data_IF_358466521817
#
_entry.id   IF_358466521817
#
_cell.length_a   1.000
_cell.length_b   1.000
_cell.length_c   1.000
_cell.angle_alpha   90.00
_cell.angle_beta   90.00
_cell.angle_gamma   90.00
#
_symmetry.space_group_name_H-M   'P 1'
#
loop_
_entity.id
_entity.type
_entity.pdbx_description
1 polymer ?
#
# COMPACT_ATOMS: atom_id res chain seq x y z
N UNK A 1 -17.16 1.63 20.42
CA UNK A 1 -16.45 3.27 20.29
C UNK A 1 -14.70 3.11 20.67
N UNK A 2 -14.41 3.44 19.52
CA UNK A 2 -13.11 3.84 20.01
C UNK A 2 -12.25 4.00 18.59
N UNK A 3 -11.64 5.37 18.77
CA UNK A 3 -11.78 6.32 17.69
C UNK A 3 -10.36 6.76 17.07
N UNK A 4 -9.81 5.65 16.56
CA UNK A 4 -8.19 5.93 15.62
C UNK A 4 -8.24 5.31 14.22
N UNK A 5 -9.18 5.29 13.48
CA UNK A 5 -9.07 4.65 12.41
C UNK A 5 -8.52 5.78 11.36
N UNK A 6 -9.89 6.85 11.64
CA UNK A 6 -10.05 7.80 11.15
C UNK A 6 -8.20 9.37 11.04
N UNK A 7 -7.42 8.68 11.45
CA UNK A 7 -6.70 10.02 11.53
C UNK A 7 -4.99 9.21 11.02
N UNK A 8 -5.21 8.24 11.15
CA UNK A 8 -3.51 7.27 10.89
C UNK A 8 -3.44 7.59 9.24
N UNK A 9 -2.46 8.11 8.89
CA UNK A 9 -1.73 7.83 7.31
C UNK A 9 -1.72 6.56 7.23
N UNK A 10 -1.02 5.41 8.25
CA UNK A 10 -0.46 4.89 7.91
C UNK A 10 -1.51 3.46 7.80
N UNK A 11 -1.40 2.29 7.11
CA UNK A 11 -1.65 1.25 7.50
C UNK A 11 -1.16 0.22 8.53
N UNK A 12 -2.20 -0.12 9.36
CA UNK A 12 -1.37 -0.37 10.88
C UNK A 12 -0.57 -1.91 10.48
N UNK A 13 -0.92 -2.99 10.05
CA UNK A 13 -0.17 -3.65 9.64
C UNK A 13 1.12 -3.82 8.89
N UNK A 14 0.86 -2.91 7.83
CA UNK A 14 2.33 -2.79 6.59
C UNK A 14 2.82 -1.83 6.78
N UNK A 15 2.23 -0.73 7.48
CA UNK A 15 3.21 0.82 7.65
C UNK A 15 2.98 1.24 6.45
N UNK A 16 2.30 0.85 5.48
CA UNK A 16 2.45 1.55 4.50
C UNK A 16 1.31 2.86 4.37
N UNK A 17 1.19 3.83 3.27
CA UNK A 17 -0.10 5.00 3.33
C UNK A 17 -1.26 4.06 3.29
N UNK A 18 -1.99 4.23 3.76
CA UNK A 18 -3.70 3.91 3.76
C UNK A 18 -3.95 4.48 2.30
N UNK A 19 -5.30 4.28 1.78
CA UNK A 19 -5.76 4.64 0.21
C UNK A 19 -5.74 6.32 0.59
N UNK A 20 -6.16 6.46 1.46
CA UNK A 20 -6.65 8.25 1.23
C UNK A 20 -5.56 9.01 1.07
N UNK A 21 -4.66 8.70 2.46
CA UNK A 21 -3.28 9.16 2.38
C UNK A 21 -2.16 9.14 1.23
N UNK A 22 -2.49 7.59 0.17
CA UNK A 22 -1.59 7.57 -0.71
C UNK A 22 -2.42 8.83 -2.00
N UNK A 23 -3.94 8.65 -2.23
CA UNK A 23 -4.41 9.49 -2.99
C UNK A 23 -4.05 10.76 -3.24
N UNK A 24 -4.08 11.66 -2.33
CA UNK A 24 -3.48 12.81 -1.52
C UNK A 24 -2.57 13.03 -2.21
N UNK A 25 -0.89 12.40 -1.79
CA UNK A 25 0.09 12.79 -2.08
C UNK A 25 0.46 12.23 -3.94
N UNK A 26 0.30 11.24 -4.12
CA UNK A 26 0.02 10.75 -5.45
C UNK A 26 -0.51 12.60 -6.29
N UNK A 27 -1.76 12.55 -6.41
CA UNK A 27 -1.93 13.80 -6.74
C UNK A 27 -0.67 14.34 -7.07
N UNK A 28 -0.22 15.15 -5.52
CA UNK A 28 0.72 16.03 -5.82
C UNK A 28 2.17 15.89 -6.70
N UNK A 29 2.68 14.74 -6.14
CA UNK A 29 3.51 13.96 -6.93
C UNK A 29 3.43 13.94 -8.63
N UNK A 30 1.59 13.90 -9.13
CA UNK A 30 1.74 13.76 -10.78
C UNK A 30 1.41 15.04 -11.34
N UNK A 31 0.98 16.00 -10.16
CA UNK A 31 1.05 17.59 -10.77
C UNK A 31 2.31 18.00 -11.23
N UNK A 32 3.16 17.28 -10.34
CA UNK A 32 4.85 18.04 -10.87
C UNK A 32 5.60 17.30 -11.85
N UNK A 33 4.94 15.98 -12.49
CA UNK A 33 5.18 15.04 -13.19
C UNK A 33 5.35 16.49 -14.68
N UNK A 34 6.79 15.87 -15.63
CA UNK A 34 6.41 16.50 -16.47
C UNK A 34 7.34 15.43 -17.71
N UNK A 35 7.42 15.69 -19.29
CA UNK A 35 8.26 15.22 -19.88
C UNK A 35 9.88 15.19 -19.30
N UNK A 36 10.32 15.53 -18.96
CA UNK A 36 12.06 15.57 -18.40
C UNK A 36 11.70 14.59 -16.57
N UNK A 37 10.48 14.66 -16.34
CA UNK A 37 10.27 13.80 -15.41
C UNK A 37 9.08 13.39 -14.51
N UNK A 38 8.94 11.59 -15.77
CA UNK A 38 7.61 11.10 -15.61
C UNK A 38 7.30 10.64 -14.57
N UNK A 39 5.39 10.92 -14.14
CA UNK A 39 5.58 10.05 -13.12
C UNK A 39 4.81 8.89 -13.53
N UNK A 40 4.87 8.04 -12.45
CA UNK A 40 3.92 6.58 -12.45
C UNK A 40 2.86 5.76 -11.54
N UNK A 41 2.10 5.00 -12.25
CA UNK A 41 1.29 4.49 -10.91
C UNK A 41 1.13 3.04 -11.24
N UNK A 42 1.60 2.43 -9.99
CA UNK A 42 1.45 0.77 -10.44
C UNK A 42 0.36 0.56 -9.20
N UNK A 43 -0.58 -0.59 -10.12
CA UNK A 43 -1.91 -0.84 -9.07
C UNK A 43 -1.23 -2.50 -9.03
N UNK A 44 -0.97 -3.07 -7.94
CA UNK A 44 -0.98 -4.33 -7.40
C UNK A 44 -1.73 -5.48 -7.05
N UNK A 45 -2.28 -6.08 -7.58
CA UNK A 45 -3.36 -6.67 -6.95
C UNK A 45 -2.71 -8.43 -6.99
N UNK A 46 -2.70 -8.75 -5.59
CA UNK A 46 -2.88 -10.24 -5.26
C UNK A 46 -3.10 -11.66 -5.45
N UNK A 47 -2.73 -12.31 -6.69
CA UNK A 47 -3.95 -13.26 -6.99
C UNK A 47 -4.04 -14.34 -6.27
N UNK A 48 -5.30 -14.93 -5.70
CA UNK A 48 -5.82 -15.91 -4.89
C UNK A 48 -5.74 -15.50 -3.35
N UNK A 49 -5.43 -14.25 -3.17
CA UNK A 49 -4.99 -14.01 -1.34
C UNK A 49 -6.06 -14.78 -0.76
N UNK A 50 -7.46 -14.58 -0.74
CA UNK A 50 -8.41 -15.42 -0.09
C UNK A 50 -7.93 -16.95 -0.05
N UNK A 51 -7.35 -17.78 -0.98
CA UNK A 51 -7.02 -19.27 -1.14
C UNK A 51 -5.90 -18.92 0.12
N UNK A 52 -4.96 -18.43 0.39
CA UNK A 52 -3.64 -17.94 1.03
C UNK A 52 -4.44 -18.45 2.80
N UNK A 53 -5.73 -17.29 2.97
CA UNK A 53 -6.49 -16.84 3.99
C UNK A 53 -7.49 -18.53 4.86
N UNK A 54 -7.72 -18.85 3.35
CA UNK A 54 -8.56 -19.99 3.62
C UNK A 54 -8.25 -21.53 3.72
N UNK A 55 -6.70 -21.56 3.43
CA UNK A 55 -6.18 -22.81 3.92
C UNK A 55 -4.70 -22.49 4.68
N UNK A 56 -4.47 -21.64 5.63
CA UNK A 56 -3.37 -21.26 6.89
C UNK A 56 -4.35 -20.39 7.65
N UNK A 57 -4.43 -20.65 8.87
CA UNK A 57 -4.35 -19.66 10.20
C UNK A 57 -4.69 -17.73 9.39
N UNK A 58 -5.22 -17.30 10.18
CA UNK A 58 -5.96 -16.06 9.11
C UNK A 58 -4.98 -14.93 9.60
N UNK A 59 -3.47 -15.24 10.40
CA UNK A 59 -2.26 -14.99 10.44
C UNK A 59 -1.43 -15.10 9.14
N UNK A 60 -2.12 -15.90 8.50
CA UNK A 60 -0.82 -16.03 7.15
C UNK A 60 -0.76 -15.29 5.75
N UNK A 61 -1.84 -14.59 5.27
CA UNK A 61 -2.08 -12.92 4.40
C UNK A 61 -2.08 -12.02 4.96
N UNK A 62 -1.93 -12.03 6.50
CA UNK A 62 -1.12 -10.70 6.90
C UNK A 62 0.23 -10.19 6.44
N UNK A 63 0.96 -11.78 7.18
CA UNK A 63 2.67 -12.26 6.77
C UNK A 63 2.54 -12.37 5.74
N UNK A 64 2.12 -12.17 4.49
CA UNK A 64 2.26 -12.28 3.08
C UNK A 64 2.24 -10.76 2.54
N UNK A 65 1.19 -10.01 3.67
CA UNK A 65 1.10 -8.56 3.08
C UNK A 65 2.18 -7.54 3.55
N UNK A 66 2.44 -8.13 5.14
CA UNK A 66 4.05 -7.49 5.31
C UNK A 66 4.86 -8.02 4.60
N UNK A 67 5.48 -9.07 4.11
CA UNK A 67 6.51 -9.32 3.10
C UNK A 67 6.58 -8.58 2.15
N UNK A 68 5.38 -8.88 1.49
CA UNK A 68 5.32 -8.26 -0.10
C UNK A 68 5.58 -6.59 0.05
N UNK A 69 5.11 -6.32 0.72
CA UNK A 69 5.18 -4.93 1.15
C UNK A 69 6.41 -4.16 1.17
N UNK A 70 7.15 -4.74 2.23
CA UNK A 70 8.67 -4.85 2.47
C UNK A 70 9.57 -5.14 1.19
N UNK A 71 9.38 -5.98 0.09
CA UNK A 71 9.90 -6.18 -0.95
C UNK A 71 9.52 -5.04 -1.83
N UNK A 72 8.36 -4.55 -2.21
CA UNK A 72 7.89 -3.26 -2.81
C UNK A 72 8.95 -2.17 -2.20
N UNK A 73 9.36 -2.17 -0.98
CA UNK A 73 9.98 -1.10 -0.14
C UNK A 73 10.97 -0.94 -0.89
N UNK A 74 11.88 -2.10 -0.45
CA UNK A 74 13.31 -2.60 -1.33
C UNK A 74 13.26 -2.06 -2.47
N UNK A 75 12.79 -2.70 -3.62
CA UNK A 75 13.11 -2.39 -4.72
C UNK A 75 12.31 -1.02 -5.61
N UNK A 76 11.76 -0.36 -4.91
CA UNK A 76 11.52 0.70 -4.66
C UNK A 76 12.25 2.18 -4.94
N UNK A 77 12.73 3.40 -5.59
CA UNK A 77 13.38 4.12 -5.21
C UNK A 77 12.94 4.98 -3.64
N UNK A 78 13.88 5.80 -3.42
CA UNK A 78 13.41 5.99 -1.96
C UNK A 78 12.01 7.18 -1.93
N UNK A 79 11.94 8.25 -3.00
CA UNK A 79 10.73 8.92 -2.94
C UNK A 79 9.50 8.09 -3.88
N UNK A 80 9.37 6.88 -3.80
CA UNK A 80 8.66 6.10 -4.34
C UNK A 80 7.47 6.04 -3.20
N UNK A 81 6.25 6.57 -3.39
CA UNK A 81 5.13 6.05 -2.38
C UNK A 81 4.60 4.62 -2.81
N UNK A 82 4.48 3.91 -1.59
CA UNK A 82 4.23 3.13 -1.40
C UNK A 82 2.92 3.23 -0.28
N UNK A 83 1.71 2.54 -0.82
CA UNK A 83 0.25 2.20 -0.03
C UNK A 83 -0.38 0.81 -0.26
N UNK A 84 -0.69 0.61 0.51
CA UNK A 84 -1.94 -0.71 1.05
C UNK A 84 -3.74 0.16 0.47
N UNK A 85 -3.96 -0.95 -0.17
CA UNK A 85 -5.23 -0.34 -0.58
C UNK A 85 -6.66 -1.72 -0.46
N UNK A 86 -6.77 -1.88 0.95
CA UNK A 86 -7.34 -3.18 1.28
C UNK A 86 -9.10 -3.05 0.83
N UNK A 87 -8.74 -3.79 -0.10
CA UNK A 87 -10.82 -3.74 0.06
C UNK A 87 -11.71 -4.14 1.36
N UNK A 88 -12.55 -3.51 1.88
CA UNK A 88 -12.77 -3.85 3.09
C UNK A 88 -14.05 -5.20 2.67
#
# INVERSE_FOLDING_TARGET
>A
MTANARLAARDPLAALYNRRALEVRARRLLQDASPTHPGALLLIDIDNFKRVNDQNDHTAGDRLLVALSEMIRAESPDEALTGLTTSG
#
